data_IF_832816476485
#
_entry.id   IF_832816476485
#
_cell.length_a   1.000
_cell.length_b   1.000
_cell.length_c   1.000
_cell.angle_alpha   90.00
_cell.angle_beta   90.00
_cell.angle_gamma   90.00
#
_symmetry.space_group_name_H-M   'P 1'
#
loop_
_entity.id
_entity.type
_entity.pdbx_description
1 polymer ?
#
# COMPACT_ATOMS: atom_id res chain seq x y z
N UNK A 1 -5.55 -20.15 -4.63
CA UNK A 1 -4.56 -19.25 -4.89
C UNK A 1 -3.66 -18.37 -4.38
N UNK A 2 -2.25 -18.55 -4.35
CA UNK A 2 -0.97 -17.03 -3.65
C UNK A 2 -1.42 -16.19 -4.37
N UNK A 3 -2.07 -15.48 -3.32
CA UNK A 3 -1.76 -13.65 -3.56
C UNK A 3 -0.58 -13.43 -4.10
N UNK A 4 -0.58 -12.79 -4.96
CA UNK A 4 0.89 -12.10 -5.27
C UNK A 4 1.45 -12.67 -6.45
N UNK A 5 1.54 -14.09 -7.29
CA UNK A 5 2.47 -14.70 -7.87
C UNK A 5 2.59 -13.73 -8.89
N UNK A 6 1.75 -12.84 -9.70
CA UNK A 6 1.42 -12.31 -10.79
C UNK A 6 2.43 -10.91 -10.43
N UNK A 7 2.86 -10.23 -9.52
CA UNK A 7 3.62 -9.77 -9.14
C UNK A 7 5.67 -9.77 -9.19
N UNK A 8 5.36 -10.76 -9.56
CA UNK A 8 6.82 -12.07 -9.45
C UNK A 8 7.21 -12.16 -11.01
N UNK A 9 6.26 -12.56 -11.76
CA UNK A 9 6.03 -12.86 -13.56
C UNK A 9 6.10 -11.31 -14.09
N UNK A 10 5.79 -10.39 -13.77
CA UNK A 10 5.03 -9.62 -14.51
C UNK A 10 6.62 -8.69 -14.48
N UNK A 11 6.88 -8.46 -15.86
CA UNK A 11 8.16 -7.08 -15.81
C UNK A 11 7.82 -5.67 -15.51
N UNK A 12 9.44 -5.01 -14.71
CA UNK A 12 8.92 -3.79 -14.24
C UNK A 12 8.38 -3.04 -14.81
N UNK A 13 7.51 -1.96 -15.04
CA UNK A 13 6.77 -0.88 -15.64
C UNK A 13 5.87 -1.50 -16.71
N UNK A 14 5.54 -3.10 -16.76
CA UNK A 14 4.32 -3.41 -17.34
C UNK A 14 3.18 -2.66 -16.43
N UNK A 15 2.51 -1.79 -17.49
CA UNK A 15 0.97 -0.66 -16.90
C UNK A 15 0.07 -1.42 -17.30
N UNK A 16 -0.62 -2.89 -16.66
CA UNK A 16 -1.76 -3.50 -17.46
C UNK A 16 -3.00 -2.26 -17.15
N UNK A 17 -3.51 -2.06 -18.14
CA UNK A 17 -4.86 -1.60 -18.52
C UNK A 17 -5.58 -2.19 -18.40
N UNK A 18 -6.56 -2.50 -17.97
CA UNK A 18 -7.92 -3.41 -18.17
C UNK A 18 -8.90 -2.91 -18.99
N UNK A 19 -9.05 -3.39 -20.25
CA UNK A 19 -10.59 -2.93 -20.93
C UNK A 19 -11.40 -4.18 -20.50
N UNK A 20 -12.53 -4.05 -20.54
CA UNK A 20 -13.83 -4.51 -20.36
C UNK A 20 -14.52 -4.55 -22.00
N UNK A 21 -14.58 -5.23 -22.44
CA UNK A 21 -15.66 -5.94 -23.63
C UNK A 21 -17.27 -5.79 -23.61
N UNK A 22 -17.75 -4.48 -24.44
CA UNK A 22 -19.23 -4.22 -24.37
C UNK A 22 -19.41 -5.41 -25.20
N UNK A 23 -20.81 -5.51 -25.42
CA UNK A 23 -21.42 -6.10 -26.14
C UNK A 23 -21.27 -5.73 -27.63
N UNK A 24 -20.90 -4.96 -28.15
CA UNK A 24 -20.65 -4.43 -29.83
C UNK A 24 -19.26 -4.83 -29.80
N UNK A 25 -18.46 -5.45 -29.03
CA UNK A 25 -17.03 -5.98 -29.34
C UNK A 25 -16.26 -5.28 -29.07
N UNK A 26 -16.55 -3.81 -28.48
CA UNK A 26 -15.74 -2.66 -28.25
C UNK A 26 -14.91 -2.65 -27.07
N UNK A 27 -13.84 -2.18 -26.78
CA UNK A 27 -13.15 -2.20 -25.72
C UNK A 27 -12.85 -0.94 -25.10
N UNK A 28 -13.40 -0.92 -24.08
CA UNK A 28 -13.37 0.44 -23.59
C UNK A 28 -12.64 0.26 -21.94
N UNK A 29 -11.78 1.53 -21.53
CA UNK A 29 -11.32 1.20 -20.14
C UNK A 29 -12.45 1.28 -19.20
N UNK A 30 -11.88 0.10 -18.19
CA UNK A 30 -12.62 0.47 -17.12
C UNK A 30 -11.98 1.25 -15.67
N UNK A 31 -12.12 1.92 -15.93
CA UNK A 31 -11.65 3.70 -14.68
C UNK A 31 -12.41 2.85 -13.38
N UNK A 32 -13.06 2.06 -13.24
CA UNK A 32 -13.35 1.20 -11.73
C UNK A 32 -12.39 0.47 -11.13
N UNK A 33 -11.13 -0.18 -11.81
CA UNK A 33 -10.17 -0.68 -11.95
C UNK A 33 -8.97 -0.26 -11.09
N UNK A 34 -9.32 -0.34 -9.81
CA UNK A 34 -8.48 -0.02 -8.71
C UNK A 34 -6.92 -0.33 -8.43
N UNK A 35 -6.46 -1.31 -9.87
CA UNK A 35 -4.99 -1.80 -9.87
C UNK A 35 -4.14 -0.55 -10.68
N UNK A 36 -4.31 0.56 -10.36
CA UNK A 36 -3.40 1.87 -11.12
C UNK A 36 -2.45 1.92 -10.69
N UNK A 37 -2.60 1.71 -8.90
CA UNK A 37 -1.41 2.18 -7.87
C UNK A 37 -0.99 0.97 -7.53
N UNK A 38 -0.47 0.16 -7.81
CA UNK A 38 0.12 -1.62 -7.53
C UNK A 38 1.38 -0.43 -6.83
N UNK A 39 1.71 0.74 -7.37
CA UNK A 39 3.11 1.42 -6.97
C UNK A 39 3.00 2.45 -6.51
N UNK A 40 1.94 3.30 -6.12
CA UNK A 40 1.95 4.09 -5.18
C UNK A 40 2.11 3.61 -3.92
N UNK A 41 2.87 3.90 -3.09
CA UNK A 41 3.22 3.87 -1.46
C UNK A 41 1.67 4.03 -1.48
N UNK A 42 1.16 3.16 -0.51
CA UNK A 42 0.33 3.34 0.45
C UNK A 42 0.15 4.58 1.14
N UNK A 43 -0.39 5.67 0.93
CA UNK A 43 -0.18 6.52 1.92
C UNK A 43 0.11 6.42 3.19
N UNK A 44 1.26 7.25 3.77
CA UNK A 44 1.88 7.02 4.61
C UNK A 44 0.74 6.95 6.05
N UNK A 45 0.60 5.38 6.91
CA UNK A 45 -0.10 5.42 8.23
C UNK A 45 -0.13 6.65 8.52
N UNK A 46 -1.16 7.72 8.79
CA UNK A 46 -1.08 8.53 9.70
C UNK A 46 -0.09 8.24 10.78
N UNK A 47 0.67 9.66 10.85
CA UNK A 47 1.87 9.63 12.00
C UNK A 47 1.41 9.48 13.44
N UNK A 48 -0.06 9.66 13.79
CA UNK A 48 -0.83 9.68 14.94
C UNK A 48 -0.91 7.97 15.21
N UNK A 49 -1.71 7.08 13.93
CA UNK A 49 -1.77 6.11 14.41
C UNK A 49 -0.55 5.22 14.75
N UNK A 50 0.52 5.65 13.92
CA UNK A 50 2.04 4.87 14.68
C UNK A 50 2.45 5.46 15.76
N UNK A 51 1.83 6.54 16.50
CA UNK A 51 2.25 6.83 17.90
C UNK A 51 1.47 6.04 18.65
N UNK A 52 0.19 5.68 18.46
CA UNK A 52 -0.72 4.91 19.07
C UNK A 52 -0.34 4.10 19.00
N UNK A 53 0.67 2.98 18.30
CA UNK A 53 0.80 1.50 17.97
C UNK A 53 2.22 1.71 19.14
N UNK A 54 2.79 2.87 19.10
CA UNK A 54 4.29 2.66 19.97
C UNK A 54 3.96 2.88 21.85
N UNK A 55 3.22 3.86 21.96
CA UNK A 55 2.13 3.78 22.92
C UNK A 55 1.66 3.00 24.09
N UNK A 56 1.09 2.21 22.65
CA UNK A 56 0.16 0.95 23.53
C UNK A 56 1.10 -0.15 23.67
N UNK A 57 2.57 -0.27 23.24
CA UNK A 57 3.05 -1.59 23.17
C UNK A 57 3.53 -1.61 24.61
N UNK A 58 3.13 -2.88 25.52
CA UNK A 58 3.44 -2.84 26.52
C UNK A 58 4.90 -3.58 26.96
N UNK A 59 5.57 -3.52 25.79
CA UNK A 59 6.95 -4.62 25.56
C UNK A 59 7.81 -3.45 25.81
N UNK A 60 7.66 -2.39 25.34
CA UNK A 60 8.70 -1.28 25.10
C UNK A 60 8.67 -0.62 26.60
N UNK A 61 10.15 -0.11 27.08
CA UNK A 61 10.24 0.73 28.39
C UNK A 61 9.85 1.99 27.72
N UNK A 62 9.39 3.17 28.39
CA UNK A 62 9.52 4.43 28.13
C UNK A 62 10.51 5.27 27.05
N UNK A 63 11.64 4.62 27.61
CA UNK A 63 13.32 5.30 27.13
C UNK A 63 13.44 4.49 25.26
N UNK A 64 13.00 3.23 25.43
CA UNK A 64 12.26 2.74 24.03
C UNK A 64 11.60 3.25 22.78
N UNK A 65 10.71 3.67 23.78
CA UNK A 65 9.37 4.32 22.73
C UNK A 65 10.16 5.79 22.50
N UNK A 66 10.44 6.57 23.67
CA UNK A 66 10.78 8.13 22.65
C UNK A 66 11.91 8.00 22.02
N UNK A 67 12.86 7.31 21.98
CA UNK A 67 13.75 6.87 20.87
C UNK A 67 13.29 6.37 19.68
N UNK A 68 11.99 5.53 19.85
CA UNK A 68 11.29 4.59 18.36
C UNK A 68 10.33 6.48 17.89
N UNK A 69 10.36 7.17 18.95
CA UNK A 69 9.59 7.98 17.97
C UNK A 69 10.14 8.73 17.34
N UNK A 70 11.78 9.31 17.64
CA UNK A 70 12.79 10.19 17.47
C UNK A 70 13.04 9.48 15.58
N UNK A 71 13.63 8.66 16.04
CA UNK A 71 14.19 7.70 14.79
C UNK A 71 13.14 7.77 13.59
N UNK A 72 11.66 7.99 14.22
CA UNK A 72 10.55 7.65 13.00
C UNK A 72 10.06 9.47 12.91
N UNK A 73 10.49 10.31 13.34
CA UNK A 73 10.65 12.10 13.13
C UNK A 73 8.52 12.02 13.67
N UNK A 74 8.40 11.05 14.63
CA UNK A 74 6.79 11.63 15.02
C UNK A 74 7.22 12.19 16.19
N UNK A 75 6.84 13.86 16.02
CA UNK A 75 6.89 14.28 16.79
C UNK A 75 5.53 14.24 18.42
#
# INVERSE_FOLDING_TARGET
>A
FKKGLWRKTTPKGLKLKKFIERPDGTLVHDSSYVGEDAWVDDPEPPSENVKQVIESNSRLTAEDKEKLKEDLGIS
#
